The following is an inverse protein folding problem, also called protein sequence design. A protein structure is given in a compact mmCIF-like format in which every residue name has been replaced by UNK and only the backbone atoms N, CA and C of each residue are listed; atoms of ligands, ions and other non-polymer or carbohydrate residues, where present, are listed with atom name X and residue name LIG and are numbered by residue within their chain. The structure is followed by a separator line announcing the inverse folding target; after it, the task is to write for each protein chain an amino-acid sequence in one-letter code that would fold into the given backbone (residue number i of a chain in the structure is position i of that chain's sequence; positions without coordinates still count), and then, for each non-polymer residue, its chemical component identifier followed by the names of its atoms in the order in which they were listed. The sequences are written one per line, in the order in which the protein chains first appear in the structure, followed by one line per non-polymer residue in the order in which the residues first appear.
data_IF_188834338643
#
_entry.id   IF_188834338643
#
_cell.length_a   1.000
_cell.length_b   1.000
_cell.length_c   1.000
_cell.angle_alpha   90.00
_cell.angle_beta   90.00
_cell.angle_gamma   90.00
#
_symmetry.space_group_name_H-M   'P 1'
#
loop_
_entity.id
_entity.type
_entity.pdbx_description
1 polymer ?
#
# COMPACT_ATOMS: atom_id res chain seq x y z
N UNK A 1 -3.01 -30.19 -23.61
CA UNK A 1 -2.29 -31.09 -24.11
C UNK A 1 -3.31 -31.97 -22.26
N UNK A 2 -3.74 -32.80 -22.84
CA UNK A 2 -5.12 -33.41 -21.42
C UNK A 2 -4.19 -35.44 -21.88
N UNK A 3 -2.69 -35.70 -21.21
CA UNK A 3 -2.72 -36.67 -20.68
C UNK A 3 -2.67 -37.38 -19.95
N UNK A 4 -3.34 -38.67 -20.35
CA UNK A 4 -3.38 -39.81 -19.59
C UNK A 4 -4.82 -40.13 -18.97
N UNK A 5 -5.68 -40.29 -19.66
CA UNK A 5 -6.97 -40.82 -18.62
C UNK A 5 -7.51 -41.88 -20.07
N UNK A 6 -7.04 -43.08 -19.33
CA UNK A 6 -7.95 -44.36 -20.50
C UNK A 6 -9.02 -44.11 -20.52
N UNK A 7 -9.62 -44.44 -21.81
CA UNK A 7 -10.71 -43.99 -22.47
C UNK A 7 -11.56 -44.80 -21.85
N UNK A 8 -11.37 -45.94 -21.26
CA UNK A 8 -12.13 -46.93 -21.00
C UNK A 8 -12.08 -47.47 -19.64
N UNK A 9 -12.15 -46.26 -18.10
CA UNK A 9 -12.07 -46.87 -16.66
C UNK A 9 -13.58 -46.48 -16.52
N UNK A 10 -14.17 -47.47 -15.76
CA UNK A 10 -15.45 -47.79 -15.17
C UNK A 10 -15.49 -46.36 -14.23
N UNK A 11 -16.82 -45.76 -13.85
CA UNK A 11 -16.68 -44.65 -13.08
C UNK A 11 -15.96 -44.70 -11.63
N UNK A 12 -16.00 -45.78 -10.77
CA UNK A 12 -15.47 -46.37 -9.72
C UNK A 12 -13.77 -46.21 -10.26
N UNK A 13 -13.12 -46.60 -11.10
CA UNK A 13 -11.71 -46.56 -11.09
C UNK A 13 -11.14 -45.57 -11.53
N UNK A 14 -11.96 -44.31 -11.91
CA UNK A 14 -11.36 -42.98 -12.19
C UNK A 14 -11.78 -42.14 -10.78
N UNK A 15 -12.88 -42.39 -10.06
CA UNK A 15 -12.85 -41.57 -9.07
C UNK A 15 -11.46 -42.07 -7.79
N UNK A 16 -11.18 -43.17 -7.60
CA UNK A 16 -10.38 -44.03 -7.03
C UNK A 16 -8.89 -42.82 -7.53
N UNK A 17 -8.79 -43.04 -8.82
CA UNK A 17 -7.59 -42.88 -9.82
C UNK A 17 -7.12 -40.62 -8.70
N UNK A 18 -8.72 -40.46 -8.83
CA UNK A 18 -8.25 -38.55 -8.56
C UNK A 18 -8.68 -38.82 -6.80
N UNK A 19 -9.25 -39.35 -6.36
CA UNK A 19 -8.90 -39.24 -4.79
C UNK A 19 -7.84 -39.93 -4.60
N UNK A 20 -6.80 -40.38 -4.80
CA UNK A 20 -5.23 -40.41 -4.78
C UNK A 20 -4.18 -39.38 -5.25
N UNK A 21 -4.95 -39.02 -6.43
CA UNK A 21 -3.72 -37.90 -7.02
C UNK A 21 -4.17 -36.53 -6.75
N UNK A 22 -5.51 -36.13 -5.67
CA UNK A 22 -6.37 -34.74 -4.92
C UNK A 22 -5.16 -35.67 -2.81
N UNK A 23 -5.02 -36.64 -3.13
CA UNK A 23 -4.41 -36.57 -2.21
C UNK A 23 -2.98 -36.46 -1.40
N UNK A 24 -2.54 -37.35 -2.76
CA UNK A 24 -0.76 -36.94 -2.91
C UNK A 24 -0.59 -35.38 -3.14
N UNK A 25 -1.65 -34.30 -3.80
CA UNK A 25 -1.93 -32.90 -3.80
C UNK A 25 -1.50 -31.75 -2.62
N UNK A 26 -2.80 -32.72 -2.24
CA UNK A 26 -3.12 -32.17 -0.65
C UNK A 26 -2.03 -32.28 0.39
N UNK A 27 -1.30 -33.64 0.38
CA UNK A 27 -0.01 -33.75 1.63
C UNK A 27 1.11 -32.82 1.10
N UNK A 28 1.14 -32.54 -0.36
CA UNK A 28 2.15 -32.22 -0.70
C UNK A 28 2.30 -30.77 -0.78
N UNK A 29 1.09 -29.73 -0.17
CA UNK A 29 0.50 -28.49 -0.16
C UNK A 29 0.51 -28.24 1.62
N UNK A 30 0.29 -29.36 2.21
CA UNK A 30 0.71 -29.22 3.22
C UNK A 30 1.92 -29.17 3.63
N UNK A 31 2.91 -29.86 3.45
CA UNK A 31 4.32 -29.98 3.98
C UNK A 31 4.86 -28.33 3.46
N UNK A 32 4.67 -28.32 2.14
CA UNK A 32 4.90 -26.85 1.37
C UNK A 32 4.45 -25.27 2.52
N UNK A 33 3.23 -25.81 3.14
CA UNK A 33 2.75 -24.38 4.20
C UNK A 33 2.82 -24.77 5.50
N UNK A 34 3.95 -25.68 5.71
CA UNK A 34 4.35 -25.76 7.14
C UNK A 34 5.32 -24.95 7.33
N UNK A 35 6.05 -24.18 6.34
CA UNK A 35 6.90 -23.08 6.92
C UNK A 35 6.38 -21.67 6.72
N UNK A 36 5.42 -21.62 6.72
CA UNK A 36 3.94 -20.33 6.63
C UNK A 36 3.39 -20.43 7.76
N UNK A 37 3.57 -21.43 9.42
CA UNK A 37 2.93 -20.80 10.13
C UNK A 37 3.29 -19.95 11.05
N UNK A 38 1.83 -19.51 12.12
CA UNK A 38 2.12 -19.05 12.76
C UNK A 38 2.32 -17.13 12.67
N UNK A 39 2.04 -16.57 13.29
CA UNK A 39 2.02 -14.87 12.73
C UNK A 39 3.26 -14.49 11.59
N UNK A 40 4.60 -14.94 12.04
CA UNK A 40 5.17 -14.06 10.92
C UNK A 40 5.34 -15.26 9.64
N UNK A 41 4.84 -16.55 9.97
CA UNK A 41 4.51 -17.46 8.78
C UNK A 41 3.71 -16.82 7.35
N UNK A 42 2.51 -16.77 7.90
CA UNK A 42 1.49 -16.32 7.46
C UNK A 42 1.88 -14.62 6.97
N UNK A 43 2.59 -14.01 7.61
CA UNK A 43 2.95 -12.45 7.12
C UNK A 43 4.10 -12.68 6.00
N UNK A 44 4.45 -13.95 5.74
CA UNK A 44 5.95 -14.04 4.87
C UNK A 44 5.20 -15.09 3.63
N UNK A 45 3.87 -15.70 3.85
CA UNK A 45 3.01 -16.31 2.43
C UNK A 45 2.39 -14.92 2.14
N UNK A 46 1.83 -13.76 2.69
CA UNK A 46 1.63 -12.96 2.29
C UNK A 46 2.01 -11.95 1.41
N UNK A 47 3.34 -11.67 2.15
CA UNK A 47 4.52 -11.25 0.87
C UNK A 47 5.00 -11.66 -0.19
N UNK A 48 5.35 -12.97 -0.08
CA UNK A 48 5.03 -13.80 -1.00
C UNK A 48 4.74 -13.80 -1.87
N UNK A 49 3.06 -14.44 -1.80
CA UNK A 49 2.24 -14.46 -2.83
C UNK A 49 2.06 -13.20 -3.53
N UNK A 50 1.75 -11.92 -2.81
CA UNK A 50 1.58 -10.52 -3.05
C UNK A 50 2.99 -9.75 -4.27
N UNK A 51 4.23 -10.43 -4.06
CA UNK A 51 5.27 -10.63 -4.94
C UNK A 51 4.80 -10.99 -6.20
N UNK A 52 4.48 -12.10 -6.45
CA UNK A 52 4.01 -12.87 -7.33
C UNK A 52 3.13 -12.23 -8.08
N UNK A 53 2.13 -12.47 -7.35
CA UNK A 53 0.36 -12.49 -7.64
C UNK A 53 -0.07 -11.12 -7.87
N UNK A 54 0.49 -10.12 -6.97
CA UNK A 54 -0.21 -8.80 -6.72
C UNK A 54 -0.29 -7.78 -7.78
N UNK A 55 0.13 -8.07 -9.04
CA UNK A 55 0.35 -7.02 -9.78
C UNK A 55 -1.00 -6.28 -10.20
N UNK A 56 -2.04 -6.69 -10.37
CA UNK A 56 -2.98 -5.90 -10.90
C UNK A 56 -3.76 -5.52 -9.39
N UNK A 57 -4.39 -3.96 -9.34
CA UNK A 57 -5.67 -4.09 -8.20
C UNK A 57 -6.52 -5.00 -8.02
N UNK A 58 -6.97 -5.75 -8.68
CA UNK A 58 -8.41 -6.44 -8.43
C UNK A 58 -6.97 -7.68 -7.67
N UNK A 59 -6.27 -8.17 -8.08
CA UNK A 59 -5.14 -9.32 -7.21
C UNK A 59 -4.37 -8.62 -6.04
N UNK A 60 -4.38 -7.33 -5.83
CA UNK A 60 -4.40 -7.05 -4.70
C UNK A 60 -5.43 -6.79 -3.65
N UNK A 61 -6.89 -6.84 -4.01
CA UNK A 61 -7.76 -6.95 -3.26
C UNK A 61 -8.07 -8.49 -2.89
N UNK A 62 -7.93 -9.47 -4.06
CA UNK A 62 -8.41 -10.26 -3.62
C UNK A 62 -7.19 -11.28 -2.69
N UNK A 63 -6.00 -10.81 -2.49
CA UNK A 63 -5.18 -11.12 -1.32
C UNK A 63 -5.21 -10.71 -0.06
N UNK A 64 -5.32 -9.28 -0.52
CA UNK A 64 -6.35 -8.98 0.87
C UNK A 64 -7.58 -10.00 2.05
N UNK A 65 -8.61 -9.95 0.75
CA UNK A 65 -9.70 -10.30 1.35
C UNK A 65 -9.55 -12.10 1.79
N UNK A 66 -8.58 -12.73 0.98
CA UNK A 66 -7.64 -13.84 1.44
C UNK A 66 -7.73 -13.96 2.54
N UNK A 67 -6.75 -13.46 3.21
CA UNK A 67 -6.04 -12.88 4.70
C UNK A 67 -6.69 -12.39 5.49
N UNK A 68 -8.00 -11.82 4.98
CA UNK A 68 -9.25 -11.40 6.49
C UNK A 68 -9.61 -12.37 7.01
N UNK A 69 -9.98 -13.10 6.36
CA UNK A 69 -10.31 -14.08 7.23
C UNK A 69 -9.29 -14.98 7.86
N UNK A 70 -7.85 -15.07 7.93
CA UNK A 70 -7.44 -15.68 9.06
C UNK A 70 -7.40 -15.52 10.56
N UNK A 71 -7.95 -15.83 11.29
CA UNK A 71 -8.15 -15.77 12.86
C UNK A 71 -7.08 -14.03 12.94
N UNK A 72 -7.65 -13.04 14.12
CA UNK A 72 -6.93 -12.15 14.44
C UNK A 72 -5.46 -12.21 14.96
N UNK A 73 -5.25 -13.57 15.62
CA UNK A 73 -4.23 -13.56 16.41
C UNK A 73 -2.53 -13.63 15.39
N UNK A 74 -3.12 -14.07 13.97
CA UNK A 74 -2.31 -14.67 13.06
C UNK A 74 -1.64 -13.53 12.19
N UNK A 75 -3.12 -12.92 11.80
CA UNK A 75 -3.61 -12.32 10.60
C UNK A 75 -2.67 -11.09 10.49
N UNK A 76 -2.17 -10.79 9.60
CA UNK A 76 -1.18 -9.72 8.77
C UNK A 76 -2.18 -8.16 8.47
N UNK A 77 -2.74 -7.79 9.54
CA UNK A 77 -3.71 -6.90 9.01
C UNK A 77 -3.15 -5.36 8.77
N UNK A 78 -1.97 -5.29 9.23
CA UNK A 78 -1.20 -4.04 8.08
C UNK A 78 -0.77 -4.08 7.18
N UNK A 79 -0.45 -5.32 6.83
CA UNK A 79 -0.01 -5.73 5.27
C UNK A 79 -1.51 -5.71 4.42
N UNK A 80 -2.25 -5.98 4.94
CA UNK A 80 -3.86 -6.09 4.33
C UNK A 80 -4.76 -4.65 4.32
N UNK A 81 -4.35 -3.63 5.00
CA UNK A 81 -4.19 -2.39 5.11
C UNK A 81 -4.09 -1.80 3.77
N UNK A 82 -2.23 -2.28 4.07
CA UNK A 82 -1.77 -1.22 2.54
C UNK A 82 -1.78 -2.19 1.28
N UNK A 83 -1.81 -3.12 1.14
CA UNK A 83 -2.32 -3.71 -0.16
C UNK A 83 -3.36 -3.04 -0.49
N UNK A 84 -4.56 -2.72 0.26
CA UNK A 84 -5.63 -2.99 0.13
C UNK A 84 -5.95 -0.76 -0.81
N UNK A 85 -5.39 0.26 0.38
CA UNK A 85 -4.76 1.23 -0.10
C UNK A 85 -3.43 1.57 -1.47
N UNK A 86 -3.10 0.44 -1.40
CA UNK A 86 -2.33 0.11 -3.04
C UNK A 86 -3.27 -0.19 -4.32
N UNK A 87 -4.32 -1.08 -4.04
CA UNK A 87 -5.47 -1.49 -4.78
C UNK A 87 -6.52 -0.11 -5.12
N UNK A 88 -6.43 0.91 -4.04
CA UNK A 88 -7.63 1.82 -3.98
C UNK A 88 -7.14 2.97 -5.36
N UNK A 89 -5.43 2.98 -4.72
CA UNK A 89 -4.25 3.89 -5.53
C UNK A 89 -5.46 5.55 -5.23
N UNK A 90 -5.51 5.23 -3.73
CA UNK A 90 -5.64 6.93 -3.46
C UNK A 90 -4.54 7.63 -3.80
N UNK A 91 -5.26 9.56 -3.88
CA UNK A 91 -4.67 10.08 -4.02
C UNK A 91 -4.98 11.73 -3.35
N UNK A 92 -3.47 12.42 -2.97
CA UNK A 92 -3.91 13.48 -2.15
C UNK A 92 -5.12 14.47 -3.22
N UNK A 93 -5.71 14.73 -2.15
CA UNK A 93 -6.86 15.84 -3.20
C UNK A 93 -6.99 17.56 -2.40
N UNK A 94 -5.97 17.43 -1.51
CA UNK A 94 -5.58 19.08 -0.97
C UNK A 94 -4.42 18.87 -0.07
N UNK A 95 -3.68 20.39 0.45
CA UNK A 95 -2.80 20.27 0.93
C UNK A 95 -3.07 21.63 1.72
N UNK A 96 -3.64 21.91 2.91
CA UNK A 96 -3.98 22.77 3.95
C UNK A 96 -2.86 23.69 5.00
N UNK A 97 -2.72 24.26 4.71
CA UNK A 97 -1.94 25.13 5.32
C UNK A 97 -2.37 25.77 7.06
N UNK A 98 -1.94 25.26 7.84
CA UNK A 98 -2.18 25.05 9.24
C UNK A 98 -2.20 26.76 9.97
N UNK A 99 -0.39 26.71 9.88
CA UNK A 99 0.10 27.82 10.39
C UNK A 99 1.09 28.25 9.16
N UNK A 100 1.03 29.26 8.57
CA UNK A 100 1.61 30.16 7.37
C UNK A 100 3.47 30.61 7.82
N UNK A 101 3.77 30.52 9.43
CA UNK A 101 5.03 30.20 9.59
C UNK A 101 5.07 32.41 9.04
N UNK A 102 6.61 32.50 9.62
CA UNK A 102 6.76 34.16 9.21
C UNK A 102 8.33 34.09 9.01
N UNK A 103 8.91 34.71 7.95
CA UNK A 103 10.58 34.81 7.69
C UNK A 103 11.13 33.99 6.58
N UNK A 104 10.03 34.16 5.90
CA UNK A 104 10.28 33.41 4.26
C UNK A 104 10.41 34.29 2.88
N UNK A 105 11.25 34.25 2.10
CA UNK A 105 11.61 35.33 1.21
C UNK A 105 11.16 34.77 -0.41
N UNK A 106 11.08 35.86 -1.19
CA UNK A 106 10.89 35.63 -2.29
C UNK A 106 12.08 34.90 -3.20
N UNK A 107 13.50 35.43 -2.66
CA UNK A 107 14.85 35.24 -3.12
C UNK A 107 14.89 33.87 -2.74
N UNK A 108 13.94 32.89 -1.83
CA UNK A 108 14.70 31.41 -1.78
C UNK A 108 13.08 30.74 -0.86
N UNK A 109 12.09 30.53 -2.27
CA UNK A 109 11.01 29.44 -1.83
C UNK A 109 11.74 28.88 -0.89
N UNK A 110 10.42 28.00 0.12
CA UNK A 110 10.26 27.60 1.30
C UNK A 110 10.08 25.78 -0.01
N UNK A 111 11.24 24.76 0.30
CA UNK A 111 11.12 23.59 -0.17
C UNK A 111 9.29 22.98 0.57
N UNK A 112 8.57 22.51 -0.04
CA UNK A 112 7.25 21.47 0.35
C UNK A 112 7.52 20.27 0.62
N UNK A 113 7.46 19.18 1.08
CA UNK A 113 7.96 18.08 0.63
C UNK A 113 6.80 17.46 1.60
N UNK A 114 5.94 16.15 0.39
CA UNK A 114 4.49 15.58 1.36
C UNK A 114 5.88 14.25 0.62
N UNK A 115 5.45 13.12 2.32
CA UNK A 115 5.96 11.89 3.06
C UNK A 115 5.23 11.02 1.48
N UNK A 116 6.35 10.22 0.64
CA UNK A 116 5.72 9.07 -0.14
C UNK A 116 4.59 8.05 0.58
N UNK A 117 3.47 7.42 -0.01
CA UNK A 117 3.00 6.73 0.29
C UNK A 117 3.67 5.18 0.91
N UNK A 118 3.09 4.72 1.88
CA UNK A 118 3.76 3.45 2.48
C UNK A 118 3.73 2.42 2.09
N UNK A 119 3.05 2.20 0.90
CA UNK A 119 2.67 0.83 0.03
C UNK A 119 3.65 1.41 -0.88
N UNK A 120 3.98 2.11 -1.43
CA UNK A 120 4.66 2.60 -2.45
C UNK A 120 4.06 3.54 -4.02
N UNK A 121 4.46 4.12 -4.38
CA UNK A 121 3.65 4.98 -5.71
C UNK A 121 4.28 5.89 -5.52
N UNK A 122 3.76 7.12 -6.23
CA UNK A 122 3.86 8.39 -6.25
C UNK A 122 3.78 9.06 -5.66
N UNK A 123 4.72 10.26 -4.55
CA UNK A 123 4.33 11.05 -3.97
C UNK A 123 3.53 11.98 -4.58
N UNK A 124 3.00 12.77 -3.78
CA UNK A 124 2.29 14.20 -4.42
C UNK A 124 3.01 15.69 -4.36
N UNK A 125 2.84 16.33 -5.56
CA UNK A 125 3.71 17.35 -5.74
C UNK A 125 2.84 18.49 -5.33
N UNK A 126 3.28 19.62 -4.81
CA UNK A 126 2.76 20.59 -3.94
C UNK A 126 3.81 21.70 -3.70
N UNK A 127 3.18 22.97 -4.01
CA UNK A 127 4.22 24.54 -4.05
C UNK A 127 3.47 25.13 -3.19
N UNK A 128 4.53 25.87 -2.12
CA UNK A 128 4.23 27.29 -1.79
C UNK A 128 4.07 27.91 -2.24
N UNK A 129 2.62 29.10 -1.54
CA UNK A 129 2.60 30.50 -2.19
C UNK A 129 2.57 31.53 -1.01
N UNK A 130 3.48 32.65 -1.15
CA UNK A 130 3.85 33.41 -0.51
C UNK A 130 3.37 34.89 -1.25
N UNK A 131 2.47 35.36 0.08
CA UNK A 131 2.34 37.02 0.10
C UNK A 131 3.89 37.94 -0.53
N UNK A 132 3.43 39.06 -0.21
CA UNK A 132 4.38 39.74 -0.49
C UNK A 132 5.31 40.36 0.66
N UNK A 133 4.65 40.15 1.34
CA UNK A 133 5.01 40.71 3.27
C UNK A 133 6.36 38.85 3.01
N UNK A 134 6.31 38.42 2.58
CA UNK A 134 7.21 36.91 2.93
C UNK A 134 6.09 35.99 3.81
N UNK A 135 5.33 35.90 4.14
CA UNK A 135 4.20 34.65 4.78
C UNK A 135 3.61 34.24 3.78
N UNK A 136 3.71 32.80 4.19
CA UNK A 136 3.21 31.78 3.77
C UNK A 136 1.63 31.42 3.63
N UNK A 137 0.84 32.01 2.60
CA UNK A 137 -0.29 32.12 2.60
C UNK A 137 -1.15 30.82 1.88
N UNK A 138 -0.56 29.74 1.27
CA UNK A 138 -1.53 28.83 0.97
C UNK A 138 -0.59 27.58 0.02
N UNK A 139 -0.97 26.22 0.32
CA UNK A 139 0.16 25.38 -0.61
C UNK A 139 -1.14 25.16 -1.95
N UNK A 140 -0.07 25.24 -2.66
CA UNK A 140 -1.09 24.66 -4.63
C UNK A 140 -0.63 23.28 -4.67
N UNK A 141 -1.36 22.13 -4.86
CA UNK A 141 -1.63 21.08 -5.26
C UNK A 141 -1.14 20.86 -6.61
N UNK A 142 -0.24 20.16 -7.08
CA UNK A 142 0.46 20.52 -8.32
C UNK A 142 -0.06 19.27 -8.81
N UNK A 143 0.54 18.12 -7.92
CA UNK A 143 0.01 16.56 -8.42
C UNK A 143 -0.43 15.72 -6.84
N UNK A 144 -1.25 15.49 -6.97
CA UNK A 144 -1.85 14.10 -5.62
C UNK A 144 -1.03 13.59 -5.75
N UNK A 145 -0.26 12.73 -6.32
CA UNK A 145 0.58 11.50 -6.55
C UNK A 145 -0.77 10.15 -6.50
N UNK A 146 0.13 8.90 -6.41
CA UNK A 146 -1.22 7.87 -6.75
C UNK A 146 -0.48 7.00 -5.34
N UNK A 147 -1.04 5.96 -5.17
CA UNK A 147 -1.17 4.93 -4.07
C UNK A 147 -1.08 5.23 -2.36
N UNK A 148 -1.96 6.47 -2.12
CA UNK A 148 -1.99 6.90 -0.92
C UNK A 148 -3.62 6.06 -0.51
N UNK A 149 -3.58 5.58 1.41
CA UNK A 149 -4.86 4.83 1.79
C UNK A 149 -5.49 6.07 2.75
N UNK A 150 -7.08 5.85 2.37
CA UNK A 150 -7.88 6.71 3.22
C UNK A 150 -7.53 6.21 4.33
N UNK A 151 -7.71 7.46 5.28
CA UNK A 151 -7.81 7.72 6.69
C UNK A 151 -6.08 7.63 6.98
N UNK A 152 -5.37 7.35 6.39
CA UNK A 152 -3.57 7.40 6.84
C UNK A 152 -3.26 8.56 5.67
N UNK A 153 -3.29 9.94 6.42
CA UNK A 153 -3.05 11.23 5.78
C UNK A 153 -1.54 11.31 5.47
N UNK A 154 -1.18 11.81 4.60
CA UNK A 154 0.33 11.83 4.23
C UNK A 154 0.79 13.13 5.12
N UNK A 155 2.34 13.00 6.12
CA UNK A 155 2.83 14.20 6.14
C UNK A 155 3.36 15.13 5.68
N UNK A 156 3.23 16.33 6.14
CA UNK A 156 3.89 17.58 4.82
C UNK A 156 4.67 18.17 5.70
N UNK A 157 5.96 18.48 5.40
CA UNK A 157 7.12 19.04 5.83
C UNK A 157 7.54 20.33 5.12
N UNK A 158 7.26 21.37 5.72
CA UNK A 158 7.94 22.94 5.20
C UNK A 158 9.35 23.31 5.42
N UNK A 159 10.36 23.64 4.41
CA UNK A 159 11.72 23.96 5.08
C UNK A 159 11.74 25.27 5.96
N UNK A 160 12.57 25.16 6.91
CA UNK A 160 12.69 26.23 7.34
C UNK A 160 12.50 28.02 7.00
N UNK A 161 12.44 28.89 7.80
CA UNK A 161 12.72 29.69 7.11
C UNK A 161 13.70 30.42 7.10
N UNK A 162 14.74 31.59 5.94
CA UNK A 162 15.37 31.97 5.75
C UNK A 162 15.96 33.21 7.03
N UNK A 163 15.12 33.84 7.48
CA UNK A 163 15.22 34.51 8.21
C UNK A 163 15.39 34.42 9.62
N UNK A 164 16.73 34.62 10.18
CA UNK A 164 17.08 34.55 11.58
C UNK A 164 15.71 34.95 12.51
N UNK A 165 15.31 33.91 13.35
CA UNK A 165 13.94 34.15 14.23
C UNK A 165 12.68 33.76 13.59
N UNK A 166 12.76 33.47 11.97
CA UNK A 166 11.47 32.94 11.83
C UNK A 166 10.84 31.46 12.03
N UNK A 167 9.52 31.21 11.67
CA UNK A 167 8.97 30.51 12.46
C UNK A 167 8.39 29.37 11.19
N UNK A 168 8.92 28.29 11.23
CA UNK A 168 8.57 27.29 9.86
C UNK A 168 6.53 27.22 10.28
N UNK A 169 6.39 27.09 9.30
CA UNK A 169 5.03 26.80 8.40
C UNK A 169 4.68 25.23 8.74
N UNK A 170 3.74 25.01 8.93
CA UNK A 170 2.59 23.85 9.27
C UNK A 170 1.51 23.65 8.22
N UNK A 171 1.53 22.42 7.83
CA UNK A 171 0.42 21.72 6.66
C UNK A 171 0.26 20.82 7.13
N UNK A 172 -1.09 20.28 6.48
CA UNK A 172 -1.92 18.69 6.25
C UNK A 172 -2.16 18.51 4.83
N UNK A 173 -1.98 16.97 4.63
CA UNK A 173 -2.50 16.86 3.30
C UNK A 173 -3.61 15.84 3.36
N UNK A 174 -5.11 16.34 2.74
CA UNK A 174 -6.15 15.13 2.89
C UNK A 174 -6.47 14.54 1.56
#
# INVERSE_FOLDING_TARGET
QLRGLPLNLERQQLSSIRERQFGQFSESVEVGLQKYQGKSGVRSLFLFLRSRYGTSAQAKFQLALLFSIISPRNQPSDLICRTLGQADNGVVKSAELLEGGIGYARSQLPEVVVSPPDGGGAAAVVRAVLAPTGQLVSIMLGSGGAGYMPGVPPTVNISPPSMLGGRQAQAVAR
#
